data_IF_479817690401
#
_entry.id   IF_479817690401
#
_cell.length_a   1.000
_cell.length_b   1.000
_cell.length_c   1.000
_cell.angle_alpha   90.00
_cell.angle_beta   90.00
_cell.angle_gamma   90.00
#
_symmetry.space_group_name_H-M   'P 1'
#
loop_
_entity.id
_entity.type
_entity.pdbx_description
1 polymer ?
#
# COMPACT_ATOMS: atom_id res chain seq x y z
N UNK A 1 22.32 0.42 2.18
CA UNK A 1 21.88 0.83 3.96
C UNK A 1 20.96 -0.57 3.60
N UNK A 2 20.74 -1.38 4.91
CA UNK A 2 20.13 -2.51 5.07
C UNK A 2 19.07 -2.20 6.05
N UNK A 3 18.28 -2.53 6.69
CA UNK A 3 16.96 -2.24 7.35
C UNK A 3 17.70 -2.53 9.03
N UNK A 4 18.61 -3.54 9.16
CA UNK A 4 19.55 -3.01 10.42
C UNK A 4 20.46 -1.67 10.51
N UNK A 5 21.02 -1.49 9.26
CA UNK A 5 21.56 -0.40 9.67
C UNK A 5 20.44 1.22 9.46
N UNK A 6 19.74 0.91 9.12
CA UNK A 6 18.74 1.86 9.02
C UNK A 6 18.30 2.35 10.72
N UNK A 7 17.40 0.73 10.88
CA UNK A 7 17.12 1.23 12.52
C UNK A 7 18.46 1.23 13.89
N UNK A 8 19.50 1.29 13.22
CA UNK A 8 20.73 1.29 14.07
C UNK A 8 21.02 3.42 14.50
N UNK A 9 20.12 4.65 13.00
CA UNK A 9 20.70 5.36 13.29
C UNK A 9 19.59 6.34 14.41
N UNK A 10 20.43 6.97 14.46
CA UNK A 10 19.88 8.07 15.58
C UNK A 10 18.91 8.79 15.76
N UNK A 11 17.94 8.96 16.67
CA UNK A 11 16.58 9.64 16.29
C UNK A 11 16.67 10.92 15.89
N UNK A 12 17.26 11.30 15.84
CA UNK A 12 17.65 12.99 15.20
C UNK A 12 17.92 12.89 13.50
N UNK A 13 18.29 11.46 12.98
CA UNK A 13 18.47 11.37 11.48
C UNK A 13 17.08 10.60 10.88
N UNK A 14 16.06 10.80 12.02
CA UNK A 14 14.92 10.65 11.10
C UNK A 14 14.30 11.25 9.95
N UNK A 15 13.97 10.71 8.76
CA UNK A 15 13.78 11.30 8.12
C UNK A 15 14.80 12.31 6.93
N UNK A 16 15.83 11.96 7.28
CA UNK A 16 17.30 12.34 6.30
C UNK A 16 16.91 11.59 5.24
N UNK A 17 17.92 12.41 4.27
CA UNK A 17 17.98 12.41 2.62
C UNK A 17 18.06 10.38 2.63
N UNK A 18 19.42 10.09 3.66
CA UNK A 18 19.31 8.41 3.34
C UNK A 18 18.24 7.82 3.49
N UNK A 19 17.69 8.27 4.78
CA UNK A 19 16.46 6.96 5.56
C UNK A 19 15.54 7.47 4.19
N UNK A 20 14.94 8.72 3.70
CA UNK A 20 14.21 8.75 2.46
C UNK A 20 14.41 8.28 1.30
N UNK A 21 15.76 7.88 0.86
CA UNK A 21 16.03 7.20 -0.38
C UNK A 21 16.02 5.80 -0.40
N UNK A 22 16.44 5.34 0.98
CA UNK A 22 15.77 4.10 1.46
C UNK A 22 14.36 3.33 1.19
N UNK A 23 13.58 4.08 1.68
CA UNK A 23 12.48 4.17 1.29
C UNK A 23 11.49 4.57 -0.29
N UNK A 24 12.41 5.22 -0.74
CA UNK A 24 12.34 5.73 -1.96
C UNK A 24 12.15 4.20 -2.96
N UNK A 25 13.84 3.56 -3.01
CA UNK A 25 14.16 2.74 -3.28
C UNK A 25 12.73 1.26 -2.99
N UNK A 26 12.74 0.99 -1.92
CA UNK A 26 11.46 0.10 -1.28
C UNK A 26 10.40 0.24 -1.88
N UNK A 27 9.98 1.50 -1.94
CA UNK A 27 8.34 1.86 -2.76
C UNK A 27 8.30 1.66 -4.26
N UNK A 28 9.87 2.08 -4.47
CA UNK A 28 9.54 1.99 -6.20
C UNK A 28 9.99 0.09 -6.45
N UNK A 29 10.26 -0.32 -5.88
CA UNK A 29 10.67 -2.05 -5.94
C UNK A 29 9.00 -2.33 -6.24
N UNK A 30 8.16 -2.46 -4.94
CA UNK A 30 6.76 -2.39 -4.46
C UNK A 30 5.86 -2.29 -5.53
N UNK A 31 6.16 -0.97 -6.21
CA UNK A 31 5.10 -0.54 -7.39
C UNK A 31 5.67 -1.72 -8.29
N UNK A 32 6.75 -1.21 -8.88
CA UNK A 32 6.97 -2.38 -10.05
C UNK A 32 6.66 -3.75 -10.27
N UNK A 33 6.90 -4.30 -8.54
CA UNK A 33 5.91 -5.64 -8.42
C UNK A 33 5.02 -5.77 -8.60
N UNK A 34 4.15 -4.88 -8.09
CA UNK A 34 2.45 -4.51 -8.15
C UNK A 34 1.93 -4.26 -9.67
N UNK A 35 3.16 -3.47 -10.26
CA UNK A 35 2.57 -3.27 -11.56
C UNK A 35 2.59 -4.38 -12.46
N UNK A 36 3.44 -5.32 -12.47
CA UNK A 36 3.92 -6.70 -12.94
C UNK A 36 2.27 -7.40 -12.59
N UNK A 37 2.03 -7.35 -11.66
CA UNK A 37 0.32 -8.66 -11.11
C UNK A 37 -0.52 -7.94 -11.62
N UNK A 38 -0.66 -6.53 -11.50
CA UNK A 38 -1.60 -6.35 -11.94
C UNK A 38 -1.58 -6.74 -13.93
N UNK A 39 -0.46 -5.98 -14.49
CA UNK A 39 -0.61 -6.67 -15.75
C UNK A 39 -0.85 -8.01 -16.28
N UNK A 40 -0.51 -8.79 -15.70
CA UNK A 40 -0.70 -10.32 -15.25
C UNK A 40 -1.77 -10.88 -15.09
N UNK A 41 -2.60 -9.77 -14.36
CA UNK A 41 -3.63 -10.31 -13.80
C UNK A 41 -5.01 -9.67 -14.85
N UNK A 42 -5.09 -8.87 -15.52
CA UNK A 42 -5.22 -7.97 -16.94
C UNK A 42 -5.45 -9.04 -17.54
N UNK A 43 -3.76 -9.73 -18.27
CA UNK A 43 -4.13 -10.59 -19.50
C UNK A 43 -4.94 -11.79 -19.05
N UNK A 44 -4.98 -12.33 -18.27
CA UNK A 44 -5.28 -13.21 -17.78
C UNK A 44 -7.03 -13.15 -17.80
N UNK A 45 -7.86 -12.10 -17.57
CA UNK A 45 -8.60 -11.52 -17.80
C UNK A 45 -9.47 -11.48 -18.95
N UNK A 46 -8.36 -11.05 -20.13
CA UNK A 46 -8.74 -11.50 -21.63
C UNK A 46 -8.75 -12.85 -22.03
N UNK A 47 -7.92 -13.65 -21.32
CA UNK A 47 -7.28 -14.54 -22.22
C UNK A 47 -8.88 -15.81 -21.72
N UNK A 48 -9.35 -14.91 -20.37
CA UNK A 48 -10.20 -16.17 -19.86
C UNK A 48 -12.00 -15.45 -20.82
N UNK A 49 -12.24 -14.68 -21.31
CA UNK A 49 -12.97 -13.86 -21.72
C UNK A 49 -13.01 -14.34 -23.40
N UNK A 50 -11.90 -15.22 -24.20
CA UNK A 50 -11.27 -15.43 -25.52
C UNK A 50 -11.87 -16.98 -25.62
N UNK A 51 -11.58 -18.01 -24.23
CA UNK A 51 -11.75 -19.56 -24.08
C UNK A 51 -12.77 -19.73 -22.95
N UNK A 52 -13.93 -18.75 -22.66
CA UNK A 52 -14.58 -19.51 -22.04
C UNK A 52 -15.61 -20.16 -22.74
N UNK A 53 -16.11 -21.61 -22.34
CA UNK A 53 -17.00 -22.14 -22.83
C UNK A 53 -18.50 -21.83 -22.39
N UNK A 54 -19.67 -22.09 -23.41
CA UNK A 54 -21.12 -21.83 -23.03
C UNK A 54 -21.57 -22.55 -21.60
N UNK A 55 -21.09 -24.09 -21.43
CA UNK A 55 -21.15 -24.99 -20.61
C UNK A 55 -20.49 -24.45 -18.93
N UNK A 56 -19.27 -23.53 -19.04
CA UNK A 56 -18.80 -23.21 -18.11
C UNK A 56 -19.58 -21.61 -17.54
N UNK A 57 -19.99 -21.10 -18.21
CA UNK A 57 -20.18 -19.87 -18.10
C UNK A 57 -20.55 -19.36 -16.46
N UNK A 58 -21.43 -20.15 -15.33
CA UNK A 58 -20.95 -19.73 -14.21
C UNK A 58 -19.41 -19.90 -13.28
N UNK A 59 -19.40 -21.00 -13.72
CA UNK A 59 -17.57 -21.10 -12.80
C UNK A 59 -17.13 -19.77 -13.53
N UNK A 60 -16.74 -19.75 -14.49
CA UNK A 60 -15.93 -18.88 -15.35
C UNK A 60 -16.45 -17.25 -14.60
N UNK A 61 -17.83 -16.72 -14.87
CA UNK A 61 -18.06 -15.61 -14.40
C UNK A 61 -17.65 -15.65 -12.79
N UNK A 62 -18.12 -16.15 -11.94
CA UNK A 62 -17.69 -16.11 -10.29
C UNK A 62 -16.10 -16.18 -10.24
N UNK A 63 -15.36 -16.42 -10.96
CA UNK A 63 -13.67 -16.42 -11.16
C UNK A 63 -13.40 -15.13 -11.52
N UNK A 64 -14.21 -15.01 -12.67
CA UNK A 64 -13.70 -13.24 -13.14
C UNK A 64 -14.48 -12.31 -12.14
N UNK A 65 -14.99 -12.61 -11.17
CA UNK A 65 -15.84 -11.73 -10.49
C UNK A 65 -14.58 -11.49 -9.56
N UNK A 66 -13.98 -12.61 -9.01
CA UNK A 66 -12.94 -12.70 -8.29
C UNK A 66 -11.65 -12.02 -8.56
N UNK A 67 -11.16 -12.10 -9.63
CA UNK A 67 -10.28 -11.39 -10.78
C UNK A 67 -10.33 -9.88 -10.43
N UNK A 68 -11.25 -9.48 -10.79
CA UNK A 68 -11.76 -8.32 -10.84
C UNK A 68 -11.52 -7.68 -9.27
N UNK A 69 -12.35 -8.03 -8.10
CA UNK A 69 -12.00 -7.57 -6.96
C UNK A 69 -10.23 -7.73 -6.43
N UNK A 70 -9.86 -8.61 -6.75
CA UNK A 70 -8.51 -8.70 -6.52
C UNK A 70 -7.82 -7.22 -7.14
N UNK A 71 -8.30 -7.25 -8.37
CA UNK A 71 -7.35 -6.19 -9.60
C UNK A 71 -7.68 -4.78 -8.78
N UNK A 72 -9.27 -4.52 -8.38
CA UNK A 72 -9.34 -3.40 -7.52
C UNK A 72 -8.42 -3.05 -6.03
N UNK A 73 -8.46 -4.13 -5.50
CA UNK A 73 -7.68 -3.82 -4.61
C UNK A 73 -6.18 -3.59 -4.42
N UNK A 74 -5.45 -4.11 -5.70
CA UNK A 74 -3.81 -3.98 -6.39
C UNK A 74 -3.97 -2.80 -6.83
N UNK A 75 -4.95 -1.98 -7.33
CA UNK A 75 -4.74 -0.43 -7.64
C UNK A 75 -4.99 0.36 -6.52
N UNK A 76 -5.54 0.24 -5.60
CA UNK A 76 -6.00 1.08 -4.62
C UNK A 76 -4.20 1.09 -3.86
N UNK A 77 -4.13 -0.21 -3.30
CA UNK A 77 -2.64 -0.34 -3.45
C UNK A 77 -1.55 0.50 -3.86
N UNK A 78 -1.90 0.41 -5.38
CA UNK A 78 -0.97 0.76 -5.86
C UNK A 78 -1.07 2.68 -6.13
N UNK A 79 -2.36 2.88 -6.09
CA UNK A 79 -2.17 4.50 -5.44
C UNK A 79 -1.87 5.07 -4.30
N UNK A 80 -2.04 4.20 -3.32
CA UNK A 80 -1.22 4.09 -1.97
C UNK A 80 0.23 4.07 -2.02
N UNK A 81 0.94 3.54 -3.17
CA UNK A 81 2.12 3.84 -3.22
C UNK A 81 2.30 4.57 -3.35
N UNK A 82 1.81 5.29 -5.07
CA UNK A 82 2.43 6.40 -5.36
C UNK A 82 1.99 7.83 -4.68
N UNK A 83 1.14 7.65 -3.65
CA UNK A 83 1.04 8.89 -2.90
C UNK A 83 1.96 8.69 -2.02
N UNK A 84 2.56 7.65 -1.41
CA UNK A 84 3.60 7.75 -0.25
C UNK A 84 5.38 8.18 -1.49
N UNK A 85 5.37 8.01 -2.56
CA UNK A 85 6.15 8.34 -3.39
C UNK A 85 6.34 9.87 -3.58
N UNK A 86 4.99 10.57 -3.62
CA UNK A 86 4.56 11.64 -4.23
C UNK A 86 4.83 12.69 -2.70
N UNK A 87 4.61 12.06 -1.15
CA UNK A 87 4.64 12.21 0.20
C UNK A 87 6.36 12.72 -0.19
N UNK A 88 6.69 11.64 -0.37
CA UNK A 88 8.67 11.51 -0.53
C UNK A 88 9.11 12.92 -1.27
N UNK A 89 8.74 12.88 -2.04
CA UNK A 89 9.10 13.98 -3.19
C UNK A 89 8.77 15.45 -2.38
N UNK A 90 7.44 15.66 -1.50
CA UNK A 90 7.04 16.87 -0.88
C UNK A 90 8.32 17.01 0.28
N UNK A 91 8.91 15.72 1.27
CA UNK A 91 9.36 15.78 2.40
C UNK A 91 8.50 16.14 3.56
N UNK A 92 7.46 15.26 3.11
CA UNK A 92 6.26 14.86 4.24
C UNK A 92 5.95 13.35 4.65
N UNK A 93 6.57 12.54 3.72
CA UNK A 93 6.78 10.91 4.25
C UNK A 93 7.09 10.78 5.73
N UNK A 94 6.68 10.01 6.19
CA UNK A 94 7.05 9.47 7.27
C UNK A 94 6.55 10.37 8.93
N UNK A 95 6.02 11.29 8.51
CA UNK A 95 5.13 12.07 9.74
C UNK A 95 3.71 12.05 9.59
N UNK A 96 3.14 11.84 10.65
CA UNK A 96 1.67 11.35 10.69
C UNK A 96 0.51 13.02 10.20
N UNK A 97 -0.38 12.43 9.16
CA UNK A 97 -1.05 13.65 8.60
C UNK A 97 -2.18 13.92 9.95
N UNK A 98 -2.66 13.39 10.86
CA UNK A 98 -3.29 14.10 11.92
C UNK A 98 -2.47 14.79 12.93
N UNK A 99 -1.46 14.13 13.40
CA UNK A 99 -0.45 14.75 14.48
C UNK A 99 0.62 15.39 14.32
N UNK A 100 1.17 15.68 13.00
CA UNK A 100 2.79 15.96 12.63
C UNK A 100 3.57 15.10 13.15
N UNK A 101 3.65 14.13 14.26
CA UNK A 101 4.10 13.33 14.71
C UNK A 101 5.15 12.58 13.75
N UNK A 102 6.61 11.64 14.27
CA UNK A 102 6.81 10.83 13.31
C UNK A 102 6.15 9.27 13.53
N UNK A 103 6.03 8.75 12.55
CA UNK A 103 5.34 7.48 12.11
C UNK A 103 5.78 6.23 12.81
N UNK A 104 6.85 6.43 12.58
CA UNK A 104 8.43 6.04 12.92
C UNK A 104 8.66 4.70 12.12
N UNK A 105 10.34 4.64 12.18
CA UNK A 105 10.66 3.72 11.18
C UNK A 105 10.34 2.22 11.09
N UNK A 106 10.24 1.32 12.15
CA UNK A 106 9.31 0.31 12.56
C UNK A 106 8.39 0.09 11.58
N UNK A 107 7.19 1.06 11.87
CA UNK A 107 6.34 1.03 11.65
C UNK A 107 6.03 0.88 10.00
N UNK A 108 7.28 2.36 9.40
CA UNK A 108 7.59 2.03 7.77
C UNK A 108 7.72 1.17 7.12
N UNK A 109 8.54 0.24 8.00
CA UNK A 109 9.26 -1.01 7.08
C UNK A 109 8.32 -2.13 7.26
N UNK A 110 6.95 -1.96 8.14
CA UNK A 110 5.96 -2.88 8.14
C UNK A 110 4.54 -2.50 7.30
N UNK A 111 4.35 -0.88 7.03
CA UNK A 111 3.47 -0.52 6.44
C UNK A 111 4.17 0.48 5.30
N UNK A 112 4.74 0.84 4.51
CA UNK A 112 5.48 1.58 3.60
C UNK A 112 4.85 2.94 3.41
N UNK A 113 3.20 2.42 2.97
CA UNK A 113 2.31 3.65 2.74
C UNK A 113 1.26 3.97 4.03
N UNK A 114 1.83 3.97 5.19
CA UNK A 114 1.50 4.57 6.22
C UNK A 114 1.45 5.99 6.55
N UNK A 115 0.28 6.31 6.90
CA UNK A 115 0.29 8.17 7.29
C UNK A 115 -0.05 8.49 8.27
N UNK A 116 -0.16 7.47 8.73
CA UNK A 116 -1.09 8.00 10.52
C UNK A 116 0.34 7.40 11.21
N UNK A 117 0.73 7.47 12.18
CA UNK A 117 0.80 6.79 13.36
C UNK A 117 0.14 5.91 13.92
N UNK A 118 0.62 5.07 15.13
CA UNK A 118 -0.49 4.41 15.39
C UNK A 118 -1.52 4.69 16.34
N UNK A 119 -1.45 5.66 17.24
CA UNK A 119 -2.07 6.56 18.22
C UNK A 119 -3.25 7.01 17.32
N UNK A 120 -2.95 7.64 16.18
CA UNK A 120 -4.18 8.07 15.46
C UNK A 120 -4.38 7.03 14.73
N UNK A 121 -3.65 5.91 13.92
CA UNK A 121 -4.57 4.94 13.55
C UNK A 121 -5.96 4.19 14.51
N UNK A 122 -5.18 4.22 15.81
CA UNK A 122 -5.90 3.25 16.70
C UNK A 122 -7.79 4.44 16.98
N UNK A 123 -7.37 5.33 17.07
CA UNK A 123 -8.02 6.33 17.34
C UNK A 123 -9.37 6.06 16.12
N UNK A 124 -8.64 6.33 15.19
CA UNK A 124 -9.70 6.62 13.57
C UNK A 124 -10.39 4.67 13.64
N UNK A 125 -9.60 4.05 13.97
CA UNK A 125 -10.38 2.44 14.12
C UNK A 125 -11.57 2.27 15.07
N UNK A 126 -11.92 3.25 16.17
CA UNK A 126 -12.44 3.57 17.48
C UNK A 126 -13.61 4.26 16.70
N UNK A 127 -13.20 5.42 16.30
CA UNK A 127 -14.69 6.20 15.29
C UNK A 127 -15.36 5.49 14.47
N UNK A 128 -14.37 4.72 13.70
CA UNK A 128 -15.55 3.75 12.75
C UNK A 128 -16.19 2.78 13.78
N UNK A 129 -15.45 2.30 14.47
CA UNK A 129 -16.29 1.09 15.13
C UNK A 129 -17.41 1.75 15.80
N UNK A 130 -17.21 2.83 16.29
CA UNK A 130 -18.07 3.74 17.26
C UNK A 130 -19.42 4.15 16.27
N UNK A 131 -19.46 3.86 14.89
CA UNK A 131 -20.61 4.57 13.87
C UNK A 131 -21.11 3.58 13.38
N UNK A 132 -20.59 2.03 13.44
CA UNK A 132 -21.08 0.98 12.72
C UNK A 132 -22.01 0.73 14.04
N UNK A 133 -21.64 0.95 15.22
CA UNK A 133 -22.37 0.53 16.30
C UNK A 133 -23.71 1.53 16.87
N UNK A 134 -23.45 2.46 16.21
CA UNK A 134 -24.74 3.55 15.62
C UNK A 134 -25.51 3.15 15.32
N UNK A 135 -25.64 2.27 13.92
CA UNK A 135 -26.47 1.95 12.46
C UNK A 135 -27.01 0.83 13.08
#
# INVERSE_FOLDING_TARGET
>A
MTEEELLRQAPAAYMNEVQQQFFRTLLLGQRFDLQARIDLEFQALREQEVLSDPADIGSAEEERQWRLRSLEREKKLLDKIDQALERLARGEYGWCEETGEPIGLRRLLLRPTATLCIEAKERQEQKERHLRDER
#
